data_IF_419973155566
#
_entry.id   IF_419973155566
#
_cell.length_a   1.000
_cell.length_b   1.000
_cell.length_c   1.000
_cell.angle_alpha   90.00
_cell.angle_beta   90.00
_cell.angle_gamma   90.00
#
_symmetry.space_group_name_H-M   'P 1'
#
loop_
_entity.id
_entity.type
_entity.pdbx_description
1 polymer ?
#
# COMPACT_ATOMS: atom_id res chain seq x y z
N UNK A 1 -9.36 28.49 -5.63
CA UNK A 1 -7.71 28.05 -5.23
C UNK A 1 -6.88 27.83 -6.18
N UNK A 2 -5.80 28.97 -6.61
CA UNK A 2 -4.39 28.30 -6.96
C UNK A 2 -3.66 27.12 -6.94
N UNK A 3 -3.99 25.87 -6.89
CA UNK A 3 -2.66 24.96 -6.65
C UNK A 3 -1.47 25.37 -7.06
N UNK A 4 -0.79 26.07 -6.52
CA UNK A 4 1.20 26.01 -6.86
C UNK A 4 1.67 24.52 -7.24
N UNK A 5 1.82 24.07 -8.17
CA UNK A 5 2.19 22.48 -8.30
C UNK A 5 3.64 22.73 -8.50
N UNK A 6 4.52 22.40 -7.43
CA UNK A 6 5.47 22.45 -7.12
C UNK A 6 6.34 21.07 -7.74
N UNK A 7 6.64 20.75 -8.86
CA UNK A 7 7.26 19.79 -8.99
C UNK A 7 8.83 19.33 -9.22
N UNK A 8 9.43 18.78 -8.16
CA UNK A 8 10.67 18.39 -7.45
C UNK A 8 11.21 17.39 -8.25
N UNK A 9 11.85 17.03 -9.13
CA UNK A 9 12.60 15.93 -9.98
C UNK A 9 13.57 15.52 -9.51
N UNK A 10 13.59 14.75 -8.03
CA UNK A 10 14.64 14.17 -7.52
C UNK A 10 15.16 12.70 -8.51
N UNK A 11 16.42 13.28 -8.93
CA UNK A 11 17.16 11.87 -9.45
C UNK A 11 17.58 10.98 -8.24
N UNK A 12 17.80 10.18 -9.02
CA UNK A 12 18.39 9.17 -7.45
C UNK A 12 20.04 9.34 -7.79
N UNK A 13 20.54 10.47 -8.00
CA UNK A 13 21.94 10.83 -7.62
C UNK A 13 21.73 11.36 -6.29
N UNK A 14 21.08 12.03 -5.71
CA UNK A 14 20.66 12.67 -4.33
C UNK A 14 20.50 11.56 -3.70
N UNK A 15 20.51 9.85 -4.00
CA UNK A 15 20.46 9.17 -3.39
C UNK A 15 22.10 8.59 -2.84
N UNK A 16 22.69 8.68 -4.34
CA UNK A 16 24.14 8.71 -3.87
C UNK A 16 24.67 9.36 -3.60
N UNK A 17 24.75 10.36 -3.40
CA UNK A 17 25.21 12.21 -2.47
C UNK A 17 24.91 11.63 -1.30
N UNK A 18 24.06 12.01 -0.92
CA UNK A 18 23.36 11.64 0.68
C UNK A 18 23.88 10.16 1.31
N UNK A 19 23.93 8.54 0.60
CA UNK A 19 24.65 7.72 0.75
C UNK A 19 26.04 8.70 1.20
N UNK A 20 26.71 8.92 -0.07
CA UNK A 20 28.24 9.21 0.13
C UNK A 20 28.39 10.45 1.29
N UNK A 21 27.84 11.47 1.40
CA UNK A 21 27.50 12.25 2.46
C UNK A 21 27.64 11.36 4.10
N UNK A 22 26.26 10.91 3.86
CA UNK A 22 25.99 10.30 5.72
C UNK A 22 27.09 8.98 5.62
N UNK A 23 27.50 8.06 4.71
CA UNK A 23 28.81 7.26 5.08
C UNK A 23 30.26 8.02 5.23
N UNK A 24 30.36 9.20 4.67
CA UNK A 24 31.62 10.18 5.38
C UNK A 24 31.28 10.65 6.97
N UNK A 25 30.01 10.23 7.37
CA UNK A 25 29.61 11.86 8.70
C UNK A 25 28.75 10.41 9.38
N UNK A 26 28.64 9.47 9.37
CA UNK A 26 27.86 8.18 9.74
C UNK A 26 29.37 7.25 10.28
N UNK A 27 30.05 7.17 9.91
CA UNK A 27 31.58 6.35 10.53
C UNK A 27 32.42 6.76 11.29
N UNK A 28 32.42 6.38 12.56
CA UNK A 28 34.24 6.81 13.28
C UNK A 28 34.54 6.12 12.36
N UNK A 29 35.09 6.06 10.96
CA UNK A 29 35.88 6.21 10.70
C UNK A 29 37.89 5.81 10.97
N UNK A 30 38.18 4.28 11.65
CA UNK A 30 39.50 4.27 12.08
C UNK A 30 40.13 5.46 11.32
N UNK A 31 41.49 5.46 11.97
CA UNK A 31 42.35 5.99 11.61
C UNK A 31 43.41 5.87 10.55
N UNK A 32 43.00 4.52 10.03
CA UNK A 32 43.37 3.91 8.93
C UNK A 32 42.71 4.36 7.75
N UNK A 33 41.04 4.96 7.40
CA UNK A 33 40.41 5.24 6.24
C UNK A 33 41.14 6.69 5.68
N UNK A 34 41.45 7.49 6.93
CA UNK A 34 41.87 8.85 6.62
C UNK A 34 43.17 8.75 5.51
N UNK A 35 44.22 7.57 5.41
CA UNK A 35 45.29 7.52 4.36
C UNK A 35 44.67 7.30 2.86
N UNK A 36 43.27 7.05 2.43
CA UNK A 36 43.14 6.14 1.33
C UNK A 36 43.05 7.61 0.35
N UNK A 37 43.65 7.87 -0.95
CA UNK A 37 43.99 8.87 -1.72
C UNK A 37 42.25 9.61 -2.34
N UNK A 38 41.72 8.59 -2.24
CA UNK A 38 40.46 9.02 -2.56
C UNK A 38 39.66 9.96 -1.55
N UNK A 39 39.70 10.10 -0.84
CA UNK A 39 39.24 10.75 0.82
C UNK A 39 39.27 11.95 1.09
N UNK A 40 40.53 12.87 0.22
CA UNK A 40 40.64 14.52 -0.14
C UNK A 40 39.37 14.83 -1.52
N UNK A 41 39.67 13.76 -2.51
CA UNK A 41 38.43 14.05 -3.54
C UNK A 41 37.57 14.09 -2.81
N UNK A 42 36.51 13.36 -1.86
CA UNK A 42 35.22 13.30 -1.39
C UNK A 42 35.22 14.33 -0.69
N UNK A 43 35.91 14.51 0.25
CA UNK A 43 36.00 15.97 0.98
C UNK A 43 35.67 17.18 0.22
N UNK A 44 36.33 17.04 -0.91
CA UNK A 44 36.52 18.42 -1.83
C UNK A 44 34.96 18.47 -2.49
N UNK A 45 34.31 17.39 -3.28
CA UNK A 45 33.45 16.75 -3.26
C UNK A 45 31.99 17.52 -2.54
N UNK A 46 32.25 16.73 -1.60
CA UNK A 46 31.20 17.16 -0.23
C UNK A 46 31.32 19.02 0.07
N UNK A 47 32.74 19.41 0.35
CA UNK A 47 32.61 21.44 0.37
C UNK A 47 32.47 21.85 -0.76
N UNK A 48 31.98 21.62 -1.92
CA UNK A 48 31.91 22.17 -3.63
C UNK A 48 30.30 22.12 -3.33
N UNK A 49 29.59 20.65 -2.50
CA UNK A 49 28.11 20.32 -2.70
C UNK A 49 27.77 21.20 -1.81
N UNK A 50 28.44 21.76 -0.64
CA UNK A 50 27.83 22.84 0.73
C UNK A 50 27.50 23.85 0.42
N UNK A 51 28.68 24.35 -0.54
CA UNK A 51 28.37 25.99 -1.01
C UNK A 51 27.52 25.78 -1.90
N UNK A 52 27.28 25.10 -2.62
CA UNK A 52 25.69 24.85 -3.86
C UNK A 52 24.55 24.92 -3.33
N UNK A 53 24.64 23.88 -1.74
CA UNK A 53 23.08 23.32 -1.90
C UNK A 53 23.30 23.19 -0.27
N UNK A 54 22.74 24.96 0.53
CA UNK A 54 22.90 24.88 1.90
C UNK A 54 22.17 24.48 2.62
N UNK A 55 20.72 24.43 2.23
CA UNK A 55 19.54 23.71 2.43
C UNK A 55 19.51 21.88 2.74
N UNK A 56 19.92 21.16 1.49
CA UNK A 56 20.29 20.05 1.61
C UNK A 56 20.77 19.50 2.41
N UNK A 57 21.76 19.61 3.82
CA UNK A 57 22.22 19.24 4.54
C UNK A 57 21.39 19.95 5.75
N UNK A 58 20.78 20.47 5.72
CA UNK A 58 19.88 21.08 7.27
C UNK A 58 18.99 19.85 7.44
N UNK A 59 18.53 19.24 6.74
CA UNK A 59 18.05 17.96 6.75
C UNK A 59 18.90 16.76 7.63
N UNK A 60 18.67 17.38 9.08
CA UNK A 60 19.36 16.46 10.13
C UNK A 60 18.61 15.48 9.81
N UNK A 61 18.74 14.68 9.96
CA UNK A 61 18.11 13.14 10.25
C UNK A 61 18.02 13.00 11.61
N UNK A 62 16.85 13.27 12.01
CA UNK A 62 16.40 12.88 13.60
C UNK A 62 16.41 11.77 13.73
N UNK A 63 17.80 11.20 13.76
CA UNK A 63 17.98 10.18 14.79
C UNK A 63 17.86 10.71 16.31
N UNK A 64 16.35 11.14 16.71
CA UNK A 64 16.10 10.84 17.63
C UNK A 64 16.15 9.52 18.55
N UNK A 65 16.88 9.70 19.62
CA UNK A 65 17.50 8.41 20.26
C UNK A 65 16.25 7.88 21.37
N UNK A 66 15.02 8.30 21.00
CA UNK A 66 13.70 7.94 21.47
C UNK A 66 12.08 7.99 20.34
N UNK A 67 12.97 7.45 18.90
CA UNK A 67 11.70 7.14 18.33
C UNK A 67 11.58 5.34 19.03
N UNK A 68 10.12 5.41 19.41
CA UNK A 68 9.45 4.04 19.95
C UNK A 68 9.43 3.35 17.97
N UNK A 69 10.24 2.48 17.80
CA UNK A 69 9.58 1.73 16.35
C UNK A 69 9.63 0.57 17.06
N UNK A 70 8.18 0.16 16.64
CA UNK A 70 7.14 -0.95 16.70
C UNK A 70 8.11 -2.04 16.28
N UNK A 71 8.30 -2.70 16.59
CA UNK A 71 8.73 -4.28 15.78
C UNK A 71 8.19 -4.61 14.66
N UNK A 72 8.01 -5.13 13.57
CA UNK A 72 7.26 -6.36 12.80
C UNK A 72 6.93 -7.26 13.51
N UNK A 73 5.74 -7.66 13.51
CA UNK A 73 5.25 -8.64 13.72
C UNK A 73 5.20 -9.68 12.60
N UNK A 74 6.25 -10.59 12.93
CA UNK A 74 6.40 -11.46 11.98
C UNK A 74 5.10 -12.82 12.17
N UNK A 75 3.81 -12.80 13.11
CA UNK A 75 3.26 -13.79 12.82
C UNK A 75 1.57 -13.04 12.75
N UNK A 76 1.60 -11.45 12.32
CA UNK A 76 0.61 -11.12 11.73
C UNK A 76 -0.12 -11.63 11.40
N UNK A 77 -0.32 -12.87 10.48
CA UNK A 77 -1.37 -13.41 10.09
C UNK A 77 -1.38 -14.79 10.59
N UNK A 78 -0.94 -15.08 11.52
CA UNK A 78 -1.40 -16.66 12.44
C UNK A 78 -0.17 -17.64 11.58
N UNK A 79 0.21 -17.44 10.48
CA UNK A 79 0.84 -18.38 9.49
C UNK A 79 2.24 -18.35 9.97
N UNK A 80 3.00 -17.99 10.52
CA UNK A 80 4.37 -18.18 11.02
C UNK A 80 5.17 -19.80 11.31
N UNK A 81 5.67 -20.01 10.36
CA UNK A 81 6.36 -21.09 10.32
C UNK A 81 7.25 -21.69 11.44
N UNK A 82 7.37 -20.54 12.41
CA UNK A 82 8.52 -20.56 13.76
C UNK A 82 6.75 -21.57 14.97
N UNK A 83 5.42 -21.03 14.27
CA UNK A 83 4.62 -21.43 15.31
C UNK A 83 4.19 -22.75 15.34
N UNK A 84 4.44 -23.76 14.38
CA UNK A 84 4.10 -25.03 14.24
C UNK A 84 4.92 -26.13 14.45
N UNK A 85 5.45 -25.63 15.65
CA UNK A 85 7.11 -26.50 16.57
C UNK A 85 6.32 -27.35 17.60
N UNK A 86 5.35 -27.16 17.68
CA UNK A 86 4.21 -27.24 19.52
C UNK A 86 4.07 -29.08 19.53
N UNK A 87 4.37 -29.82 18.28
CA UNK A 87 4.36 -31.23 18.31
C UNK A 87 5.66 -31.80 18.24
N UNK A 88 6.00 -32.70 19.23
CA UNK A 88 7.04 -33.01 19.72
C UNK A 88 7.65 -34.59 19.34
N UNK A 89 6.14 -35.12 18.50
CA UNK A 89 5.89 -36.42 17.95
C UNK A 89 6.17 -36.96 16.62
N UNK A 90 6.31 -35.92 15.81
CA UNK A 90 6.15 -36.10 14.12
C UNK A 90 7.27 -35.09 13.84
N UNK A 91 8.53 -36.05 13.37
CA UNK A 91 9.76 -35.37 12.29
C UNK A 91 9.08 -34.38 11.52
N UNK A 92 7.90 -33.90 11.35
CA UNK A 92 7.39 -33.19 10.11
C UNK A 92 7.80 -32.02 9.58
N UNK A 93 8.40 -32.40 8.30
CA UNK A 93 8.70 -30.82 7.67
C UNK A 93 8.03 -29.95 8.28
N UNK A 94 8.61 -28.88 8.08
CA UNK A 94 8.11 -26.95 8.09
C UNK A 94 7.25 -26.72 7.04
N UNK A 95 6.21 -26.69 6.91
CA UNK A 95 5.47 -27.06 5.51
C UNK A 95 5.71 -25.05 5.31
N UNK A 96 6.29 -24.58 5.01
CA UNK A 96 6.24 -23.21 4.48
C UNK A 96 5.52 -22.72 3.00
N UNK A 97 5.01 -22.20 3.12
CA UNK A 97 4.44 -21.17 1.87
C UNK A 97 5.83 -21.01 0.65
N UNK A 98 5.62 -21.57 0.06
CA UNK A 98 6.42 -21.59 -1.12
C UNK A 98 6.28 -19.88 -2.32
N UNK A 99 5.27 -19.93 -2.44
CA UNK A 99 4.29 -18.98 -3.73
C UNK A 99 4.37 -17.67 -2.93
N UNK A 100 4.85 -16.80 -3.57
CA UNK A 100 4.61 -15.03 -3.25
C UNK A 100 3.28 -14.47 -3.81
N UNK A 101 2.19 -13.75 -3.30
CA UNK A 101 0.73 -13.26 -3.41
C UNK A 101 1.34 -12.52 -3.80
N UNK A 102 0.34 -11.67 -4.89
CA UNK A 102 0.15 -10.83 -5.30
C UNK A 102 -1.34 -10.09 -5.46
N UNK A 103 -1.99 -9.26 -4.54
CA UNK A 103 -3.26 -8.70 -4.37
C UNK A 103 -3.30 -7.17 -5.12
N UNK A 104 -4.39 -7.13 -5.74
CA UNK A 104 -4.26 -5.99 -6.92
C UNK A 104 -5.73 -5.57 -5.90
N UNK A 105 -5.98 -4.33 -5.59
CA UNK A 105 -6.99 -3.61 -4.94
C UNK A 105 -7.65 -2.48 -5.90
N UNK A 106 -8.39 -2.45 -6.39
CA UNK A 106 -9.15 -1.60 -7.41
C UNK A 106 -10.11 -0.59 -6.47
N UNK A 107 -10.06 -0.01 -6.29
CA UNK A 107 -11.13 1.18 -6.29
C UNK A 107 -12.10 1.10 -7.16
N UNK A 108 -13.63 1.12 -7.05
CA UNK A 108 -14.64 1.50 -7.81
C UNK A 108 -14.59 3.02 -8.76
N UNK A 109 -15.47 2.65 -9.56
CA UNK A 109 -15.20 4.16 -10.28
C UNK A 109 -16.20 4.90 -9.95
N UNK A 110 -16.03 6.55 -10.53
CA UNK A 110 -16.95 7.41 -10.23
C UNK A 110 -18.72 7.07 -10.23
N UNK A 111 -19.31 7.55 -9.80
CA UNK A 111 -20.76 7.41 -8.87
C UNK A 111 -21.72 8.07 -8.56
N UNK A 112 -22.89 8.50 -8.75
CA UNK A 112 -23.42 8.85 -8.31
C UNK A 112 -23.91 8.78 -7.02
N UNK A 113 -23.85 9.78 -5.92
CA UNK A 113 -24.22 9.83 -4.40
C UNK A 113 -25.64 10.09 -4.14
N UNK A 114 -26.74 9.14 -4.48
CA UNK A 114 -27.29 8.58 -3.63
C UNK A 114 -28.04 8.32 -2.10
N UNK A 115 -28.97 8.32 -1.27
CA UNK A 115 -29.31 7.75 -0.14
C UNK A 115 -29.45 6.46 -0.34
N UNK A 116 -30.31 5.94 -0.92
CA UNK A 116 -30.40 4.36 -1.49
C UNK A 116 -28.74 3.59 -2.38
N UNK A 117 -27.83 2.69 -1.49
CA UNK A 117 -27.08 2.05 -3.04
C UNK A 117 -27.86 1.63 -3.92
N UNK A 118 -28.90 1.02 -4.17
CA UNK A 118 -29.77 0.72 -5.07
C UNK A 118 -29.82 1.72 -6.21
N UNK A 119 -29.34 2.97 -6.37
CA UNK A 119 -29.18 4.43 -6.92
C UNK A 119 -28.08 4.68 -7.37
N UNK A 120 -26.78 4.27 -6.69
CA UNK A 120 -25.79 4.44 -6.43
C UNK A 120 -24.88 4.04 -7.52
N UNK A 121 -25.38 4.47 -9.21
CA UNK A 121 -24.89 3.69 -10.18
C UNK A 121 -23.51 4.72 -10.92
N UNK A 122 -22.60 3.75 -11.23
CA UNK A 122 -21.59 4.30 -12.05
C UNK A 122 -22.06 5.73 -13.31
N UNK A 123 -21.27 7.13 -13.14
CA UNK A 123 -21.12 7.72 -13.87
C UNK A 123 -21.04 7.51 -15.17
N UNK A 124 -20.80 8.36 -16.61
CA UNK A 124 -20.53 8.06 -18.12
C UNK A 124 -18.77 8.49 -17.68
N UNK A 125 -18.16 9.26 -17.15
CA UNK A 125 -16.96 9.06 -16.27
C UNK A 125 -16.14 7.79 -15.50
N UNK A 126 -17.13 7.38 -14.79
CA UNK A 126 -16.88 6.21 -13.98
C UNK A 126 -16.63 5.03 -14.89
N UNK A 127 -17.55 4.49 -15.87
CA UNK A 127 -17.21 3.54 -16.97
C UNK A 127 -16.27 4.06 -17.79
N UNK A 128 -15.61 4.69 -18.11
CA UNK A 128 -14.50 5.29 -18.80
C UNK A 128 -12.95 4.63 -18.05
N UNK A 129 -13.34 5.58 -16.52
CA UNK A 129 -12.24 4.96 -16.09
C UNK A 129 -11.79 3.36 -15.81
N UNK A 130 -13.25 3.06 -15.41
CA UNK A 130 -12.83 1.15 -15.24
C UNK A 130 -12.87 0.66 -16.66
N UNK A 131 -12.79 1.12 -18.12
CA UNK A 131 -12.13 0.50 -19.08
C UNK A 131 -11.06 1.15 -19.11
N UNK A 132 -10.74 1.64 -18.74
CA UNK A 132 -9.24 2.14 -18.95
C UNK A 132 -8.44 1.08 -17.77
N UNK A 133 -8.86 1.25 -16.59
CA UNK A 133 -7.95 -0.31 -15.92
C UNK A 133 -8.29 -1.37 -16.11
N UNK A 134 -9.35 -1.98 -16.98
CA UNK A 134 -9.17 -3.32 -17.77
C UNK A 134 -8.54 -3.72 -18.24
N UNK A 135 -8.08 -2.47 -19.75
CA UNK A 135 -7.24 -2.90 -20.10
C UNK A 135 -6.20 -2.59 -19.51
N UNK A 136 -5.74 -1.57 -18.77
CA UNK A 136 -4.45 -1.68 -17.82
C UNK A 136 -4.15 -3.62 -17.47
N UNK A 137 -4.88 -4.13 -16.97
CA UNK A 137 -4.97 -5.54 -16.26
C UNK A 137 -4.60 -6.57 -17.05
N UNK A 138 -5.03 -5.87 -18.18
CA UNK A 138 -5.42 -7.01 -19.87
C UNK A 138 -3.95 -7.02 -20.29
N UNK A 139 -3.43 -5.74 -20.53
CA UNK A 139 -2.04 -5.14 -20.36
C UNK A 139 -0.50 -5.81 -19.76
N UNK A 140 -1.01 -5.69 -18.43
CA UNK A 140 0.18 -6.18 -17.31
C UNK A 140 0.12 -8.02 -17.45
N UNK A 141 -1.24 -8.78 -17.87
CA UNK A 141 -1.58 -9.71 -18.31
C UNK A 141 -1.05 -11.15 -17.36
N UNK A 142 -1.11 -10.64 -16.17
CA UNK A 142 -0.86 -11.59 -14.99
C UNK A 142 -1.84 -12.66 -14.92
N UNK A 143 -1.29 -13.83 -14.33
CA UNK A 143 -2.73 -15.46 -14.48
C UNK A 143 -3.48 -14.79 -12.95
N UNK A 144 -4.61 -14.13 -13.58
CA UNK A 144 -5.42 -13.69 -12.19
C UNK A 144 -5.91 -14.40 -12.01
N UNK A 145 -6.02 -15.30 -10.77
CA UNK A 145 -6.70 -16.41 -10.32
C UNK A 145 -8.25 -16.06 -10.20
N UNK A 146 -8.72 -15.10 -9.63
CA UNK A 146 -9.69 -14.49 -9.04
C UNK A 146 -10.17 -12.94 -9.02
N UNK A 147 -11.34 -12.78 -9.27
CA UNK A 147 -11.72 -11.38 -8.61
C UNK A 147 -13.43 -11.41 -7.83
N UNK A 148 -12.43 -10.83 -6.71
CA UNK A 148 -13.58 -10.30 -5.44
C UNK A 148 -14.67 -8.93 -5.43
N UNK A 149 -15.48 -8.50 -5.60
CA UNK A 149 -15.95 -7.10 -5.45
C UNK A 149 -16.92 -7.13 -4.51
N UNK A 150 -17.43 -6.02 -4.01
CA UNK A 150 -18.11 -5.39 -2.95
C UNK A 150 -19.47 -5.82 -4.13
N UNK A 151 -20.47 -5.98 -2.98
CA UNK A 151 -22.36 -6.44 -3.23
C UNK A 151 -22.70 -5.01 -3.74
N UNK A 152 -21.96 -3.75 -3.18
CA UNK A 152 -22.20 -2.30 -3.64
C UNK A 152 -22.81 -2.57 -5.04
N UNK A 153 -23.59 -1.17 -5.84
CA UNK A 153 -24.14 -1.19 -6.92
C UNK A 153 -22.77 -0.26 -7.40
N UNK A 154 -22.12 0.14 -6.72
CA UNK A 154 -21.19 0.91 -7.92
C UNK A 154 -19.96 -0.14 -7.84
N UNK A 155 -19.44 -0.71 -7.51
CA UNK A 155 -18.81 -2.39 -6.83
C UNK A 155 -19.31 -3.57 -8.12
N UNK A 156 -20.67 -3.45 -8.18
CA UNK A 156 -21.02 -4.59 -8.71
C UNK A 156 -20.71 -4.08 -10.57
N UNK A 157 -21.02 -2.82 -10.81
CA UNK A 157 -21.09 -2.53 -12.21
C UNK A 157 -19.49 -2.59 -12.77
N UNK A 158 -18.60 -1.68 -11.77
CA UNK A 158 -17.45 -1.61 -12.08
C UNK A 158 -16.72 -3.02 -12.00
N UNK A 159 -17.11 -4.28 -11.69
CA UNK A 159 -16.57 -5.65 -11.64
C UNK A 159 -17.08 -5.75 -12.82
N UNK A 160 -17.61 -5.70 -13.30
CA UNK A 160 -18.95 -6.20 -14.60
C UNK A 160 -18.02 -5.39 -15.78
N UNK A 161 -17.67 -4.41 -15.57
CA UNK A 161 -16.80 -3.41 -16.87
C UNK A 161 -15.36 -3.68 -16.77
N UNK A 162 -14.47 -4.57 -15.23
CA UNK A 162 -13.24 -4.58 -15.43
C UNK A 162 -13.43 -5.86 -15.91
N UNK A 163 -13.99 -7.10 -15.79
CA UNK A 163 -14.26 -8.57 -16.44
C UNK A 163 -14.32 -8.63 -17.66
N UNK A 164 -15.01 -7.30 -18.61
CA UNK A 164 -15.04 -7.80 -20.04
C UNK A 164 -13.55 -7.69 -20.67
N UNK A 165 -12.48 -7.51 -19.70
CA UNK A 165 -11.13 -7.38 -20.21
C UNK A 165 -10.45 -8.56 -19.75
N UNK A 166 -10.99 -9.44 -19.02
CA UNK A 166 -10.38 -10.66 -18.13
C UNK A 166 -11.28 -11.34 -18.11
N UNK A 167 -12.08 -11.97 -19.50
CA UNK A 167 -12.76 -13.13 -19.98
C UNK A 167 -12.68 -14.51 -18.88
N UNK A 168 -11.30 -14.92 -18.70
CA UNK A 168 -11.46 -16.25 -18.12
C UNK A 168 -11.19 -16.14 -16.70
N UNK A 169 -11.16 -15.01 -15.66
CA UNK A 169 -11.05 -14.91 -14.13
C UNK A 169 -12.70 -14.94 -13.70
N UNK A 170 -12.56 -16.16 -12.69
CA UNK A 170 -13.35 -16.19 -11.91
C UNK A 170 -13.64 -14.87 -11.33
N UNK A 171 -15.33 -14.81 -10.78
CA UNK A 171 -15.65 -13.24 -9.72
C UNK A 171 -16.61 -14.14 -9.23
N UNK A 172 -16.43 -13.25 -7.72
CA UNK A 172 -16.98 -13.69 -6.55
C UNK A 172 -18.00 -12.37 -6.14
N UNK A 173 -19.12 -12.24 -5.89
CA UNK A 173 -19.45 -10.97 -4.70
C UNK A 173 -19.10 -10.91 -3.78
N UNK A 174 -18.75 -10.01 -2.66
CA UNK A 174 -18.90 -10.43 -1.13
C UNK A 174 -19.55 -9.64 -0.01
N UNK A 175 -20.13 -9.59 0.70
CA UNK A 175 -20.35 -8.29 1.32
C UNK A 175 -19.51 -8.15 2.15
N UNK A 176 -18.35 -8.80 2.46
CA UNK A 176 -17.75 -8.22 3.60
C UNK A 176 -16.58 -7.44 2.80
N UNK A 177 -16.30 -6.93 1.46
CA UNK A 177 -15.92 -6.16 1.23
C UNK A 177 -16.71 -4.86 1.04
N UNK A 178 -17.97 -4.49 1.48
CA UNK A 178 -18.99 -3.00 1.46
C UNK A 178 -18.19 -2.35 2.37
N UNK A 179 -18.25 -0.94 1.77
CA UNK A 179 -17.84 0.35 2.33
C UNK A 179 -18.67 -0.03 3.38
N UNK A 180 -17.50 0.81 4.76
CA UNK A 180 -18.05 1.08 5.91
C UNK A 180 -17.27 1.56 6.84
N UNK A 181 -17.28 2.18 8.30
CA UNK A 181 -16.29 3.01 9.18
C UNK A 181 -15.38 2.20 10.21
N UNK A 182 -14.34 1.25 9.68
CA UNK A 182 -13.83 0.77 10.76
C UNK A 182 -13.19 1.38 11.89
N UNK A 183 -12.93 2.98 11.91
CA UNK A 183 -12.04 3.28 12.96
C UNK A 183 -12.50 4.76 13.19
N UNK A 184 -11.92 5.31 14.50
CA UNK A 184 -11.87 6.82 14.32
C UNK A 184 -10.88 7.39 13.36
N UNK A 185 -11.13 8.38 12.97
CA UNK A 185 -9.91 8.84 11.93
C UNK A 185 -9.10 9.82 12.72
N UNK A 186 -7.47 9.82 12.27
CA UNK A 186 -7.11 10.98 13.05
C UNK A 186 -5.80 11.51 11.67
N UNK A 187 -6.22 12.70 11.07
CA UNK A 187 -6.88 13.49 12.02
C UNK A 187 -8.96 13.67 11.43
N UNK A 188 -9.28 14.30 12.69
CA UNK A 188 -10.96 13.70 12.36
C UNK A 188 -11.32 14.69 11.82
N UNK A 189 -12.23 14.00 10.55
CA UNK A 189 -12.99 14.89 9.25
C UNK A 189 -14.60 15.53 9.85
N UNK A 190 -15.00 16.55 9.69
CA UNK A 190 -15.92 16.90 10.06
C UNK A 190 -17.39 16.44 9.44
N UNK A 191 -17.26 15.79 8.38
CA UNK A 191 -18.12 14.74 7.66
C UNK A 191 -18.24 13.19 8.11
N UNK A 192 -17.33 12.78 8.73
CA UNK A 192 -16.73 11.67 9.25
C UNK A 192 -17.38 11.21 10.79
N UNK A 193 -18.66 10.90 10.74
CA UNK A 193 -19.37 10.75 12.19
C UNK A 193 -19.62 9.41 12.36
N UNK A 194 -19.20 7.99 12.08
CA UNK A 194 -19.60 7.06 12.78
C UNK A 194 -20.15 6.87 14.07
N UNK A 195 -21.53 6.00 14.51
CA UNK A 195 -21.93 5.64 15.76
C UNK A 195 -21.14 4.65 15.78
N UNK A 196 -21.04 4.27 17.25
CA UNK A 196 -19.97 3.04 18.04
C UNK A 196 -20.83 1.85 17.27
N UNK A 197 -21.79 1.79 17.23
CA UNK A 197 -22.39 0.74 16.21
C UNK A 197 -21.84 0.36 15.02
N UNK A 198 -21.74 1.60 13.98
CA UNK A 198 -21.11 1.55 12.88
C UNK A 198 -19.64 1.06 12.39
N UNK A 199 -18.53 1.21 14.03
CA UNK A 199 -17.58 1.32 14.03
C UNK A 199 -17.24 -0.37 14.32
N UNK A 200 -18.09 -0.76 15.14
CA UNK A 200 -18.22 -2.31 15.96
C UNK A 200 -18.52 -3.25 14.90
N UNK A 201 -19.60 -2.63 14.13
CA UNK A 201 -20.12 -4.24 12.68
C UNK A 201 -19.39 -3.73 11.68
N UNK A 202 -19.07 -2.58 11.23
CA UNK A 202 -17.77 -2.14 10.28
C UNK A 202 -16.77 -2.59 9.89
N UNK A 203 -16.17 -1.94 11.39
CA UNK A 203 -14.70 -2.91 12.16
C UNK A 203 -14.58 -4.62 11.67
N UNK A 204 -15.86 -5.07 12.62
CA UNK A 204 -15.25 -6.34 12.77
C UNK A 204 -15.77 -7.37 10.82
N UNK A 205 -16.44 -6.50 10.25
CA UNK A 205 -16.66 -7.00 8.97
C UNK A 205 -15.61 -6.88 7.99
N UNK A 206 -14.95 -5.70 8.06
CA UNK A 206 -13.75 -5.33 7.69
C UNK A 206 -12.38 -6.23 7.75
N UNK A 207 -12.12 -6.15 9.50
CA UNK A 207 -11.28 -7.24 9.62
C UNK A 207 -11.44 -8.80 9.16
N UNK A 208 -12.33 -9.19 9.23
CA UNK A 208 -12.60 -10.32 9.00
C UNK A 208 -12.50 -10.56 7.39
N UNK A 209 -12.68 -9.48 6.24
CA UNK A 209 -12.53 -9.69 4.94
C UNK A 209 -10.82 -9.07 5.27
N UNK A 210 -10.20 -8.67 5.88
CA UNK A 210 -8.93 -8.64 6.01
C UNK A 210 -7.80 -10.18 6.17
N UNK A 211 -8.36 -10.71 7.36
CA UNK A 211 -8.36 -12.05 7.69
C UNK A 211 -8.31 -13.15 6.69
N UNK A 212 -9.29 -12.85 5.90
CA UNK A 212 -10.05 -13.46 4.39
C UNK A 212 -8.84 -13.99 3.27
N UNK A 213 -8.50 -12.70 2.98
CA UNK A 213 -8.24 -11.97 1.61
C UNK A 213 -6.70 -11.39 1.84
N UNK A 214 -6.34 -11.00 2.77
CA UNK A 214 -4.80 -10.52 2.74
C UNK A 214 -4.13 -11.47 4.03
N UNK A 215 -2.89 -12.64 3.41
CA UNK A 215 -2.56 -13.62 4.25
C UNK A 215 -1.24 -13.86 3.31
N UNK A 216 -0.12 -14.69 4.57
CA UNK A 216 0.50 -15.43 3.79
C UNK A 216 -0.47 -16.45 2.48
N UNK A 217 0.39 -17.36 1.73
CA UNK A 217 -0.75 -18.86 1.39
C UNK A 217 -0.50 -19.56 2.31
N UNK A 218 -1.66 -20.44 2.38
CA UNK A 218 -2.59 -21.03 3.37
C UNK A 218 -1.40 -22.13 3.89
N UNK A 219 -1.80 -22.25 5.65
CA UNK A 219 -2.43 -22.60 6.43
C UNK A 219 -2.95 -22.33 8.11
N UNK A 220 -4.10 -22.14 8.17
CA UNK A 220 -4.47 -21.67 9.34
C UNK A 220 -4.29 -20.12 10.20
N UNK A 221 -5.32 -19.56 10.83
CA UNK A 221 -5.50 -18.23 10.75
C UNK A 221 -5.98 -17.37 12.22
N UNK A 222 -5.25 -16.48 12.41
CA UNK A 222 -5.40 -15.12 13.24
C UNK A 222 -4.74 -13.82 12.74
N UNK A 223 -5.29 -12.63 12.71
CA UNK A 223 -4.40 -11.86 12.04
C UNK A 223 -4.51 -10.13 12.13
N UNK A 224 -3.72 -9.20 11.88
CA UNK A 224 -3.60 -7.94 12.45
C UNK A 224 -2.87 -7.04 11.13
N UNK A 225 -3.25 -6.01 10.46
CA UNK A 225 -3.11 -5.17 9.68
C UNK A 225 -1.85 -5.36 8.46
N UNK A 226 -1.84 -5.29 7.15
CA UNK A 226 -0.69 -5.91 5.84
C UNK A 226 0.05 -5.10 5.83
N UNK A 227 0.33 -4.12 6.71
CA UNK A 227 1.83 -3.29 6.31
C UNK A 227 1.93 -3.08 7.79
N UNK A 228 0.88 -3.14 9.27
CA UNK A 228 1.44 -2.49 10.15
C UNK A 228 1.25 -1.05 10.59
N UNK A 229 0.97 -0.11 9.50
CA UNK A 229 0.63 1.28 9.85
C UNK A 229 -0.36 1.55 10.90
N UNK A 230 -0.30 2.24 11.90
CA UNK A 230 -1.36 2.56 12.74
C UNK A 230 -2.93 3.17 11.84
N UNK A 231 -4.26 2.02 12.32
CA UNK A 231 -5.12 1.94 11.30
C UNK A 231 -5.66 3.22 11.33
N UNK A 232 -5.85 4.48 12.47
CA UNK A 232 -6.25 5.91 12.09
C UNK A 232 -5.34 6.26 11.45
N UNK A 233 -4.08 6.33 10.49
CA UNK A 233 -3.71 6.83 9.40
C UNK A 233 -4.46 6.53 7.95
N UNK A 234 -5.47 5.67 8.05
CA UNK A 234 -6.11 5.39 6.51
C UNK A 234 -6.22 6.65 5.84
N UNK A 235 -7.09 7.51 6.63
CA UNK A 235 -7.59 8.73 5.61
C UNK A 235 -6.82 9.54 5.26
N UNK A 236 -5.52 9.20 5.48
CA UNK A 236 -4.24 10.20 4.57
C UNK A 236 -3.90 9.61 3.20
N UNK A 237 -4.47 8.59 2.94
CA UNK A 237 -4.23 7.87 1.57
C UNK A 237 -5.49 8.18 1.00
N UNK A 238 -5.25 8.71 -0.43
CA UNK A 238 -6.08 9.47 -1.13
C UNK A 238 -5.99 8.25 -2.21
N UNK A 239 -6.73 7.76 -2.56
CA UNK A 239 -7.27 6.74 -3.92
C UNK A 239 -7.76 7.29 -5.07
N UNK A 240 -7.52 7.28 -6.08
CA UNK A 240 -8.61 7.83 -6.93
C UNK A 240 -9.54 6.91 -7.59
N UNK A 241 -10.44 6.87 -8.19
CA UNK A 241 -11.63 6.29 -8.72
C UNK A 241 -10.69 5.56 -9.76
N UNK A 242 -11.22 4.18 -9.72
CA UNK A 242 -10.70 3.07 -10.93
C UNK A 242 -9.45 2.92 -10.60
N UNK A 243 -8.58 3.22 -9.37
CA UNK A 243 -6.75 3.77 -8.92
C UNK A 243 -6.46 2.13 -8.65
N UNK A 244 -5.22 1.42 -9.14
CA UNK A 244 -4.57 0.26 -8.69
C UNK A 244 -3.84 0.32 -7.58
N UNK A 245 -3.80 -0.35 -6.29
CA UNK A 245 -3.01 -0.29 -4.97
C UNK A 245 -2.70 -2.05 -5.37
N UNK A 246 -1.19 -2.05 -5.41
CA UNK A 246 -0.79 -3.37 -5.21
C UNK A 246 0.18 -3.75 -4.08
N UNK A 247 -0.20 -4.79 -3.61
CA UNK A 247 0.73 -5.69 -2.24
C UNK A 247 1.74 -6.79 -2.77
N UNK A 248 2.42 -6.78 -2.28
CA UNK A 248 3.09 -8.38 -2.57
C UNK A 248 3.11 -8.79 -1.07
N UNK A 249 3.03 -10.13 -1.23
CA UNK A 249 3.12 -10.96 0.27
C UNK A 249 3.64 -12.16 -0.05
N UNK A 250 5.18 -11.97 0.89
CA UNK A 250 6.13 -13.08 0.57
C UNK A 250 5.82 -14.26 1.56
N UNK A 251 6.41 -15.50 1.18
CA UNK A 251 6.50 -16.28 1.67
C UNK A 251 6.64 -16.53 3.55
N UNK A 252 7.84 -15.27 3.60
CA UNK A 252 8.12 -15.18 4.85
C UNK A 252 7.31 -14.14 5.69
N UNK A 253 6.07 -13.78 5.49
CA UNK A 253 5.05 -13.10 5.75
C UNK A 253 5.80 -11.59 5.64
N UNK A 254 6.77 -10.87 4.79
CA UNK A 254 7.17 -9.42 4.78
C UNK A 254 6.04 -8.97 3.50
N UNK A 255 5.60 -7.93 3.78
CA UNK A 255 4.58 -7.15 3.00
C UNK A 255 4.92 -6.13 2.21
N UNK A 256 5.41 -5.95 0.50
CA UNK A 256 5.44 -4.45 0.30
C UNK A 256 4.72 -3.85 -0.43
N UNK A 257 4.35 -2.98 -0.20
CA UNK A 257 3.25 -1.91 -1.34
C UNK A 257 3.90 -1.40 -2.59
N UNK A 258 3.81 -1.96 -3.67
CA UNK A 258 4.59 -1.45 -5.09
C UNK A 258 3.88 -0.81 -5.78
N UNK A 259 2.21 0.27 -5.35
CA UNK A 259 1.57 1.65 -5.39
C UNK A 259 0.67 1.20 -4.95
N UNK A 260 0.24 2.51 -4.94
CA UNK A 260 -0.90 2.90 -3.86
C UNK A 260 -1.85 3.88 -5.03
N UNK A 261 -2.42 3.93 -5.29
CA UNK A 261 -4.07 4.68 -5.67
C UNK A 261 -3.29 5.07 -7.09
N UNK A 262 -2.17 3.80 -7.38
CA UNK A 262 -2.21 3.90 -9.31
C UNK A 262 -3.33 4.54 -10.32
N UNK A 263 -3.25 5.53 -10.70
CA UNK A 263 -4.29 6.31 -12.08
C UNK A 263 -3.47 6.84 -12.62
N UNK A 264 -2.31 6.38 -13.03
CA UNK A 264 -0.84 6.82 -14.26
C UNK A 264 -1.77 6.33 -15.49
N UNK A 265 -2.24 5.03 -15.69
CA UNK A 265 -3.11 4.50 -16.50
C UNK A 265 -4.07 5.19 -17.20
N UNK A 266 -4.61 5.96 -16.55
CA UNK A 266 -5.62 7.17 -17.55
C UNK A 266 -5.49 7.93 -17.61
N UNK A 267 -6.17 9.03 -18.77
CA UNK A 267 -5.90 9.93 -19.29
C UNK A 267 -5.86 10.92 -18.21
N UNK A 268 -5.22 12.18 -17.93
CA UNK A 268 -5.85 12.92 -16.61
C UNK A 268 -7.09 13.66 -16.62
N UNK A 269 -7.69 13.43 -17.27
CA UNK A 269 -9.09 14.22 -18.01
C UNK A 269 -10.25 13.12 -17.15
N UNK A 270 -10.30 11.88 -17.25
CA UNK A 270 -10.38 10.96 -16.14
C UNK A 270 -10.05 11.10 -15.27
N UNK A 271 -9.17 11.42 -14.50
CA UNK A 271 -8.56 11.02 -13.15
C UNK A 271 -9.88 11.94 -11.91
N UNK A 272 -10.44 11.08 -10.66
CA UNK A 272 -11.28 11.65 -10.55
C UNK A 272 -11.07 11.69 -9.01
N UNK A 273 -11.40 12.24 -7.67
CA UNK A 273 -11.17 11.11 -6.54
C UNK A 273 -12.30 11.87 -5.75
N UNK A 274 -12.61 11.30 -4.81
CA UNK A 274 -14.01 11.47 -4.22
C UNK A 274 -13.80 12.38 -2.84
#
# INVERSE_FOLDING_TARGET
>A
MSFSRVVRLGCCITGTALFGAKAAWSADWSRGDQKLPFFDQLKSLANTFNKIFPSILSARAICSENVSIQPWDWDWDGRNPSNFRTDSSLQGEIVTPKCTRHLLFIRHGQYYYAKEDSDCHLTGLGRQQLDCTGKRLRELNFPYRKLYYSTMTRAVESAELVLNHLPNVQAEPSDAIREGAPYILEPPLAYYKPTPKDIEEDGSRIELAFRRHIHRADVGQEADTALQFPPEAWIRFSLDHGSITWLVIRPDGRVTLRCLGNSGHMPPELISVQ
#
